data_IF_237513718582
#
_entry.id   IF_237513718582
#
_cell.length_a   1.000
_cell.length_b   1.000
_cell.length_c   1.000
_cell.angle_alpha   90.00
_cell.angle_beta   90.00
_cell.angle_gamma   90.00
#
_symmetry.space_group_name_H-M   'P 1'
#
loop_
_entity.id
_entity.type
_entity.pdbx_description
1 polymer ?
#
# COMPACT_ATOMS: atom_id res chain seq x y z
N UNK A 1 7.52 14.54 -15.43
CA UNK A 1 7.01 15.18 -14.54
C UNK A 1 6.89 14.04 -13.64
N UNK A 2 6.64 13.91 -11.89
CA UNK A 2 6.63 12.97 -11.50
C UNK A 2 6.13 13.47 -9.97
N UNK A 3 5.57 12.95 -9.13
CA UNK A 3 5.20 13.18 -7.64
C UNK A 3 7.04 12.87 -6.65
N UNK A 4 6.87 14.11 -5.93
CA UNK A 4 8.47 13.67 -4.44
C UNK A 4 7.63 13.36 -3.51
N UNK A 5 8.57 12.14 -2.62
CA UNK A 5 7.88 11.34 -1.51
C UNK A 5 9.12 12.74 -0.57
N UNK A 6 7.91 13.31 0.28
CA UNK A 6 7.91 13.85 1.56
C UNK A 6 8.60 13.02 2.39
N UNK A 7 8.88 11.67 2.94
CA UNK A 7 9.67 11.28 3.68
C UNK A 7 9.63 9.33 2.54
N UNK A 8 10.53 8.45 3.11
CA UNK A 8 10.51 7.37 3.21
C UNK A 8 9.66 6.38 3.57
N UNK A 9 9.21 5.53 3.16
CA UNK A 9 7.83 4.46 3.21
C UNK A 9 8.34 4.25 4.97
N UNK A 10 6.78 4.43 5.99
CA UNK A 10 7.61 4.06 6.68
C UNK A 10 6.00 3.31 7.31
N UNK A 11 6.20 2.68 8.53
CA UNK A 11 4.77 1.89 9.17
C UNK A 11 3.56 2.08 9.28
N UNK A 12 2.80 1.67 9.10
CA UNK A 12 0.97 2.10 9.26
C UNK A 12 0.92 1.89 10.63
N UNK A 13 0.37 3.31 11.29
CA UNK A 13 0.06 3.54 12.88
C UNK A 13 -1.61 3.09 13.43
N UNK A 14 -1.33 2.91 14.61
CA UNK A 14 -2.86 2.18 14.92
C UNK A 14 -3.93 1.52 14.11
N UNK A 15 -4.64 0.82 14.43
CA UNK A 15 -6.00 0.24 14.06
C UNK A 15 -5.62 -0.57 12.41
N UNK A 16 -4.67 0.15 11.65
CA UNK A 16 -4.34 -0.49 10.48
C UNK A 16 -3.29 -0.98 10.34
N UNK A 17 -2.33 -1.07 11.18
CA UNK A 17 -0.79 -1.20 11.66
C UNK A 17 -0.65 -2.52 11.08
N UNK A 18 0.09 -3.22 10.57
CA UNK A 18 0.77 -4.69 10.06
C UNK A 18 2.53 -4.54 9.74
N UNK A 19 3.09 -5.34 10.03
CA UNK A 19 4.71 -5.81 10.25
C UNK A 19 4.82 -4.99 8.81
N UNK A 20 4.14 -5.51 7.12
CA UNK A 20 4.46 -5.34 6.44
C UNK A 20 3.40 -4.03 5.94
N UNK A 21 2.53 -3.39 6.73
CA UNK A 21 1.76 -2.19 5.99
C UNK A 21 2.69 -1.13 6.09
N UNK A 22 2.68 -0.22 4.72
CA UNK A 22 3.59 0.67 5.07
C UNK A 22 2.64 2.21 4.30
N UNK A 23 3.20 3.12 4.83
CA UNK A 23 2.83 4.60 3.83
C UNK A 23 3.25 5.59 3.56
N UNK A 24 3.19 6.43 2.98
CA UNK A 24 4.19 7.42 2.70
C UNK A 24 3.05 8.84 2.08
N UNK A 25 3.86 9.81 2.29
CA UNK A 25 3.08 11.46 1.64
C UNK A 25 4.15 11.50 0.37
N UNK A 26 3.26 12.46 -0.44
CA UNK A 26 3.70 12.99 -1.74
C UNK A 26 3.76 14.31 -2.06
N UNK A 27 4.63 14.89 -2.20
CA UNK A 27 4.18 16.50 -3.29
C UNK A 27 3.56 15.88 -5.20
N UNK A 28 2.79 16.31 -5.35
CA UNK A 28 2.97 15.66 -7.02
C UNK A 28 3.14 17.52 -7.28
N UNK A 29 3.65 17.80 -8.57
CA UNK A 29 4.12 19.16 -9.72
C UNK A 29 2.98 20.00 -9.71
N UNK A 30 2.05 19.78 -9.31
CA UNK A 30 0.25 20.64 -9.14
C UNK A 30 0.18 20.61 -7.59
N UNK A 31 0.78 20.85 -7.11
CA UNK A 31 0.35 21.17 -5.55
C UNK A 31 0.26 19.79 -4.42
N UNK A 32 -0.95 19.52 -5.26
CA UNK A 32 -1.89 18.22 -4.54
C UNK A 32 -0.59 17.39 -3.57
N UNK A 33 -1.14 17.62 -2.36
CA UNK A 33 -0.70 16.11 -1.75
C UNK A 33 -1.70 14.61 -1.64
N UNK A 34 -0.53 13.76 -2.00
CA UNK A 34 -1.20 12.02 -2.28
C UNK A 34 -0.48 11.46 -0.60
N UNK A 35 -1.23 10.53 -0.59
CA UNK A 35 -0.90 9.62 0.52
C UNK A 35 -1.09 8.11 -0.20
N UNK A 36 0.07 7.34 -0.20
CA UNK A 36 0.03 5.96 -0.50
C UNK A 36 0.13 4.89 0.35
N UNK A 37 -0.28 3.98 0.30
CA UNK A 37 -0.62 3.08 1.56
C UNK A 37 -1.01 1.51 1.24
N UNK A 38 0.03 0.97 1.46
CA UNK A 38 0.01 -0.55 1.13
C UNK A 38 -1.11 -1.74 2.35
N UNK A 39 -1.70 -2.42 1.92
CA UNK A 39 -1.67 -3.30 2.65
C UNK A 39 -1.56 -4.80 2.63
N UNK A 40 -0.48 -5.12 2.72
CA UNK A 40 0.14 -6.36 2.51
C UNK A 40 -0.16 -7.47 3.60
N UNK A 41 -0.59 -7.02 4.78
CA UNK A 41 -1.37 -7.78 5.97
C UNK A 41 -2.71 -7.73 6.17
N UNK A 42 -3.85 -8.13 6.31
CA UNK A 42 -5.23 -8.56 6.43
C UNK A 42 -5.08 -7.46 7.62
N UNK A 43 -6.48 -6.38 7.88
CA UNK A 43 -6.98 -5.69 8.17
C UNK A 43 -7.52 -6.27 9.85
N UNK A 44 -7.73 -6.01 11.02
CA UNK A 44 -7.53 -6.49 12.40
C UNK A 44 -9.52 -6.99 12.08
N UNK A 45 -9.98 -6.06 11.63
CA UNK A 45 -11.55 -6.56 11.21
C UNK A 45 -11.51 -7.77 10.67
N UNK A 46 -10.71 -8.02 9.32
CA UNK A 46 -11.20 -9.39 9.02
C UNK A 46 -10.86 -11.02 9.46
N UNK A 47 -10.83 -10.79 11.13
CA UNK A 47 -10.90 -11.99 11.80
C UNK A 47 -12.68 -11.95 11.98
N UNK A 48 -13.27 -11.07 11.86
CA UNK A 48 -15.04 -10.89 12.41
C UNK A 48 -15.67 -11.03 11.21
N UNK A 49 -14.99 -11.50 10.14
CA UNK A 49 -16.11 -11.29 9.18
C UNK A 49 -15.30 -11.58 7.92
N UNK A 50 -16.60 -12.74 7.04
CA UNK A 50 -15.76 -13.75 5.72
C UNK A 50 -15.24 -12.18 4.60
N UNK A 51 -15.93 -11.49 4.52
CA UNK A 51 -15.70 -9.83 4.09
C UNK A 51 -14.47 -9.40 3.40
N UNK A 52 -14.21 -9.88 2.68
CA UNK A 52 -12.32 -9.47 2.05
C UNK A 52 -12.58 -8.03 1.32
N UNK A 53 -11.22 -7.19 1.70
CA UNK A 53 -11.03 -6.24 0.89
C UNK A 53 -10.83 -6.52 -0.33
N UNK A 54 -11.38 -5.67 -1.67
CA UNK A 54 -11.26 -6.63 -2.84
C UNK A 54 -9.74 -6.60 -2.93
N UNK A 55 -9.37 -7.22 -4.14
CA UNK A 55 -7.82 -7.20 -5.01
C UNK A 55 -8.14 -7.34 -5.91
N UNK A 56 -7.17 -6.86 -7.07
CA UNK A 56 -7.06 -7.26 -8.17
C UNK A 56 -6.66 -8.75 -8.48
N UNK A 57 -7.41 -9.38 -9.20
CA UNK A 57 -6.77 -10.76 -9.73
C UNK A 57 -5.14 -10.71 -10.22
N UNK A 58 -4.58 -11.43 -9.66
CA UNK A 58 -3.11 -11.61 -10.17
C UNK A 58 -3.16 -11.92 -11.47
N UNK A 59 -2.34 -11.58 -12.50
CA UNK A 59 -1.96 -12.11 -13.74
C UNK A 59 -2.07 -13.69 -13.67
N UNK A 60 -2.85 -13.85 -14.93
CA UNK A 60 -2.58 -15.75 -15.35
C UNK A 60 -1.11 -15.68 -15.88
N UNK A 61 -0.13 -15.93 -15.50
CA UNK A 61 1.16 -15.98 -16.09
C UNK A 61 2.23 -16.33 -15.16
N UNK A 62 3.17 -16.41 -15.84
CA UNK A 62 4.65 -16.72 -14.87
C UNK A 62 4.87 -15.58 -14.64
N UNK A 63 5.39 -14.51 -13.84
CA UNK A 63 5.54 -13.36 -13.27
C UNK A 63 7.08 -13.30 -13.66
N UNK A 64 7.22 -12.44 -15.09
CA UNK A 64 8.91 -12.28 -15.64
C UNK A 64 9.62 -11.13 -14.85
N UNK A 65 10.38 -11.90 -13.99
CA UNK A 65 11.93 -11.03 -13.80
C UNK A 65 11.29 -10.21 -12.58
N UNK A 66 11.39 -10.68 -11.38
CA UNK A 66 11.75 -9.55 -10.37
C UNK A 66 13.86 -9.93 -10.53
N UNK A 67 14.16 -8.88 -11.20
CA UNK A 67 15.52 -9.10 -11.77
C UNK A 67 16.02 -7.60 -10.98
N UNK A 68 17.05 -7.54 -10.16
CA UNK A 68 17.83 -6.44 -9.42
C UNK A 68 17.74 -6.62 -7.98
#
# INVERSE_FOLDING_TARGET
AGARPLAPPHPLPGPEAGPANRFAYLRTPWGSTLELVTYPDPQPYARHTDRRRWRPRPPSGPQAGQDG
#
